data_IF_549486067702
#
_entry.id   IF_549486067702
#
_cell.length_a   1.000
_cell.length_b   1.000
_cell.length_c   1.000
_cell.angle_alpha   90.00
_cell.angle_beta   90.00
_cell.angle_gamma   90.00
#
_symmetry.space_group_name_H-M   'P 1'
#
loop_
_entity.id
_entity.type
_entity.pdbx_description
1 polymer ?
#
# COMPACT_ATOMS: atom_id res chain seq x y z
N UNK A 1 -13.05 -8.61 -4.16
CA UNK A 1 -12.98 -9.80 -3.28
C UNK A 1 -12.03 -9.56 -2.06
N UNK A 2 -10.83 -8.94 -2.27
CA UNK A 2 -10.12 -8.77 -0.97
C UNK A 2 -11.02 -7.72 0.03
N UNK A 3 -11.58 -6.98 -0.75
CA UNK A 3 -12.60 -5.66 0.47
C UNK A 3 -13.41 -6.49 1.30
N UNK A 4 -13.99 -8.12 0.87
CA UNK A 4 -14.86 -8.42 1.83
C UNK A 4 -14.05 -9.31 3.15
N UNK A 5 -13.10 -9.89 2.66
CA UNK A 5 -11.78 -10.69 3.44
C UNK A 5 -11.59 -9.12 4.66
N UNK A 6 -10.78 -8.52 4.24
CA UNK A 6 -10.23 -7.58 4.67
C UNK A 6 -10.72 -6.63 5.06
N UNK A 7 -11.59 -6.39 5.05
CA UNK A 7 -13.18 -5.55 5.28
C UNK A 7 -14.16 -6.26 6.85
N UNK A 8 -13.93 -7.52 6.36
CA UNK A 8 -14.65 -8.09 7.87
C UNK A 8 -13.42 -8.52 8.55
N UNK A 9 -12.30 -8.28 8.32
CA UNK A 9 -11.30 -8.21 9.34
C UNK A 9 -10.45 -6.93 10.27
N UNK A 10 -11.21 -5.81 9.43
CA UNK A 10 -10.93 -4.13 9.50
C UNK A 10 -12.04 -4.25 10.62
N UNK A 11 -12.97 -4.38 10.43
CA UNK A 11 -13.65 -4.38 11.74
C UNK A 11 -14.03 -5.15 13.14
N UNK A 12 -12.99 -6.06 13.15
CA UNK A 12 -12.46 -7.31 14.39
C UNK A 12 -11.24 -6.23 15.16
N UNK A 13 -10.69 -5.69 14.02
CA UNK A 13 -8.96 -5.48 14.65
C UNK A 13 -8.78 -4.12 14.83
N UNK A 14 -9.65 -3.36 14.17
CA UNK A 14 -9.72 -1.73 14.24
C UNK A 14 -8.94 -1.06 12.99
N UNK A 15 -9.73 -0.30 12.20
CA UNK A 15 -9.36 0.80 11.09
C UNK A 15 -7.45 0.96 11.16
N UNK A 16 -7.45 1.45 12.06
CA UNK A 16 -5.39 1.82 11.82
C UNK A 16 -4.73 0.93 11.91
N UNK A 17 -4.91 -0.48 12.45
CA UNK A 17 -4.05 -1.76 12.75
C UNK A 17 -4.03 -2.22 11.22
N UNK A 18 -5.55 -2.46 10.74
CA UNK A 18 -5.45 -2.99 9.47
C UNK A 18 -4.31 -2.27 8.21
N UNK A 19 -4.62 -1.01 8.29
CA UNK A 19 -4.15 0.25 7.33
C UNK A 19 -2.55 0.05 7.48
N UNK A 20 -1.87 -0.07 8.48
CA UNK A 20 -0.34 -0.41 8.56
C UNK A 20 0.07 -1.73 8.42
N UNK A 21 -1.24 -2.93 8.30
CA UNK A 21 -0.87 -4.54 8.48
C UNK A 21 -0.59 -4.24 6.82
N UNK A 22 -1.26 -3.88 6.09
CA UNK A 22 -1.79 -3.29 4.67
C UNK A 22 0.04 -2.87 3.99
N UNK A 23 0.09 -1.80 4.53
CA UNK A 23 1.18 -1.15 4.00
C UNK A 23 2.49 -1.83 3.77
N UNK A 24 2.76 -2.91 4.80
CA UNK A 24 3.83 -3.68 4.83
C UNK A 24 3.79 -4.72 4.27
N UNK A 25 2.17 -5.44 4.13
CA UNK A 25 2.08 -6.49 3.29
C UNK A 25 2.32 -6.44 2.14
N UNK A 26 1.62 -5.44 1.02
CA UNK A 26 2.10 -4.78 -0.03
C UNK A 26 3.28 -5.07 -0.39
N UNK A 27 4.32 -3.80 0.78
CA UNK A 27 5.67 -3.89 0.40
C UNK A 27 6.58 -5.23 0.88
N UNK A 28 6.49 -5.92 1.54
CA UNK A 28 7.12 -7.25 1.52
C UNK A 28 6.48 -8.14 0.32
N UNK A 29 5.57 -7.87 -0.02
CA UNK A 29 4.93 -9.08 -1.10
C UNK A 29 5.81 -8.30 -2.84
N UNK A 30 5.88 -7.10 -2.75
CA UNK A 30 6.49 -6.53 -3.69
C UNK A 30 7.89 -7.20 -3.67
N UNK A 31 8.36 -6.89 -2.53
CA UNK A 31 9.86 -7.02 -2.64
C UNK A 31 10.03 -8.89 -2.64
N UNK A 32 9.08 -9.74 -2.35
CA UNK A 32 9.19 -10.96 -2.60
C UNK A 32 8.94 -11.17 -4.08
N UNK A 33 8.73 -10.57 -5.33
CA UNK A 33 8.56 -10.71 -6.42
C UNK A 33 9.80 -10.48 -7.13
N UNK A 34 10.75 -9.38 -6.51
CA UNK A 34 12.10 -9.16 -6.71
C UNK A 34 13.05 -10.49 -6.43
N UNK A 35 12.81 -10.85 -5.22
CA UNK A 35 14.04 -12.14 -4.85
C UNK A 35 13.36 -13.14 -5.75
N UNK A 36 12.09 -13.62 -6.58
CA UNK A 36 11.13 -14.64 -6.47
C UNK A 36 12.54 -15.21 -7.56
N UNK A 37 13.12 -16.61 -7.70
CA UNK A 37 13.63 -17.53 -8.29
C UNK A 37 12.95 -17.56 -9.88
N UNK A 38 13.77 -18.25 -11.13
CA UNK A 38 12.95 -18.07 -12.45
C UNK A 38 12.93 -19.18 -12.25
N UNK A 39 11.69 -19.36 -13.45
CA UNK A 39 10.97 -21.18 -14.03
C UNK A 39 12.46 -21.49 -14.27
N UNK A 40 13.35 -21.45 -14.55
CA UNK A 40 14.41 -22.24 -14.68
C UNK A 40 15.28 -23.16 -13.67
N UNK A 41 15.05 -22.25 -12.57
CA UNK A 41 15.57 -22.48 -10.83
C UNK A 41 14.85 -23.38 -10.77
N UNK A 42 13.17 -23.34 -10.09
CA UNK A 42 12.45 -24.04 -9.48
C UNK A 42 11.14 -24.84 -10.37
N UNK A 43 10.80 -24.15 -11.80
CA UNK A 43 10.23 -24.68 -12.98
C UNK A 43 8.87 -24.33 -12.55
N UNK A 44 7.90 -25.11 -12.39
CA UNK A 44 6.47 -24.50 -12.19
C UNK A 44 5.74 -23.66 -10.76
N UNK A 45 7.06 -24.28 -10.04
CA UNK A 45 6.64 -23.33 -8.73
C UNK A 45 7.10 -21.79 -9.07
N UNK A 46 7.79 -21.29 -9.91
CA UNK A 46 8.20 -19.73 -9.49
C UNK A 46 6.69 -19.29 -10.37
N UNK A 47 6.10 -19.55 -11.46
CA UNK A 47 4.58 -18.86 -11.60
C UNK A 47 3.62 -18.86 -10.24
N UNK A 48 3.63 -20.42 -10.09
CA UNK A 48 2.30 -20.43 -8.93
C UNK A 48 3.06 -19.55 -7.82
N UNK A 49 3.93 -19.68 -7.29
CA UNK A 49 4.51 -18.51 -6.20
C UNK A 49 4.31 -16.98 -6.36
N UNK A 50 4.42 -16.70 -6.97
CA UNK A 50 4.17 -15.29 -8.19
C UNK A 50 2.65 -15.17 -8.28
N UNK A 51 1.98 -16.11 -8.66
CA UNK A 51 0.23 -15.87 -8.85
C UNK A 51 -0.45 -16.15 -6.75
N UNK A 52 0.77 -16.91 -5.88
CA UNK A 52 0.08 -17.18 -4.67
C UNK A 52 0.46 -15.25 -4.13
N UNK A 53 1.80 -14.75 -4.12
CA UNK A 53 1.53 -13.51 -3.97
C UNK A 53 1.42 -12.46 -4.25
N UNK A 54 1.11 -12.17 -5.47
CA UNK A 54 0.02 -11.23 -6.66
C UNK A 54 -1.56 -11.45 -5.79
N UNK A 55 -2.26 -13.29 -5.46
CA UNK A 55 -3.42 -12.88 -4.25
C UNK A 55 -3.38 -12.37 -3.44
N UNK A 56 -2.08 -12.76 -2.55
CA UNK A 56 -2.17 -12.02 -1.22
C UNK A 56 -2.06 -10.78 -1.14
N UNK A 57 -1.11 -10.10 -2.13
CA UNK A 57 -1.14 -8.75 -2.54
C UNK A 57 -2.80 -7.64 -2.73
N UNK A 58 -3.19 -8.41 -3.67
CA UNK A 58 -4.66 -8.16 -4.10
C UNK A 58 -5.58 -7.90 -2.73
N UNK A 59 -5.43 -9.17 -2.23
CA UNK A 59 -6.46 -9.09 -1.29
C UNK A 59 -6.22 -7.35 -0.08
N UNK A 60 -5.03 -8.05 0.45
CA UNK A 60 -5.12 -6.46 1.10
C UNK A 60 -5.42 -4.93 0.79
N UNK A 61 -4.37 -4.78 -1.03
CA UNK A 61 -4.60 -3.26 -1.57
C UNK A 61 -6.42 -3.35 -1.46
N UNK A 62 -7.38 -4.10 -1.81
CA UNK A 62 -8.53 -4.31 -2.25
C UNK A 62 -9.41 -3.46 -0.37
N UNK A 63 -9.07 -4.82 0.25
CA UNK A 63 -9.73 -4.02 1.77
C UNK A 63 -9.26 -2.63 2.17
N UNK A 64 -7.81 -2.15 2.03
CA UNK A 64 -7.36 -0.57 2.42
C UNK A 64 -7.97 0.29 1.87
N UNK A 65 -8.04 -0.16 0.32
CA UNK A 65 -8.81 1.16 -0.45
C UNK A 65 -9.77 1.30 0.01
N UNK A 66 -10.98 0.13 -0.11
CA UNK A 66 -12.16 0.35 0.72
C UNK A 66 -12.49 0.98 1.80
N UNK A 67 -11.81 0.83 2.57
CA UNK A 67 -12.10 0.82 4.63
C UNK A 67 -11.25 2.51 4.15
N UNK A 68 -10.17 2.68 3.24
CA UNK A 68 -9.86 4.45 3.23
C UNK A 68 -11.34 5.22 2.87
N UNK A 69 -11.60 4.95 2.05
CA UNK A 69 -12.67 5.43 0.84
C UNK A 69 -13.77 5.97 2.27
N UNK A 70 -13.83 4.81 3.20
CA UNK A 70 -15.29 4.93 3.87
C UNK A 70 -14.85 5.61 4.67
N UNK A 71 -13.77 5.71 5.59
CA UNK A 71 -13.08 6.87 6.08
C UNK A 71 -13.04 8.19 5.96
N UNK A 72 -12.26 8.55 4.82
CA UNK A 72 -12.21 9.90 3.93
C UNK A 72 -13.75 10.61 3.57
N UNK A 73 -14.65 9.61 2.92
CA UNK A 73 -16.19 10.19 3.12
C UNK A 73 -16.60 10.44 3.94
N UNK A 74 -16.65 9.49 5.35
CA UNK A 74 -17.07 9.63 6.86
C UNK A 74 -16.61 11.05 7.50
N UNK A 75 -15.24 11.31 7.18
CA UNK A 75 -14.76 12.35 8.37
C UNK A 75 -14.59 13.96 6.69
N UNK A 76 -15.42 13.78 5.77
CA UNK A 76 -15.55 14.69 5.01
C UNK A 76 -16.81 15.85 4.98
N UNK A 77 -16.50 17.28 4.33
CA UNK A 77 -17.57 18.00 4.53
C UNK A 77 -18.75 17.25 3.86
N UNK A 78 -19.72 17.92 3.24
CA UNK A 78 -21.10 17.10 2.03
C UNK A 78 -20.74 17.81 1.14
N UNK A 79 -19.75 18.99 0.33
CA UNK A 79 -19.84 19.79 -0.59
C UNK A 79 -18.30 19.20 -1.20
N UNK A 80 -17.90 18.64 -0.54
CA UNK A 80 -15.47 18.25 -0.83
C UNK A 80 -15.51 16.92 -0.52
N UNK A 81 -16.61 15.91 -0.41
CA UNK A 81 -16.60 14.16 0.00
C UNK A 81 -15.67 13.98 -1.52
N UNK A 82 -16.39 14.34 -2.87
CA UNK A 82 -15.67 13.94 -4.09
C UNK A 82 -14.27 14.41 -4.18
N UNK A 83 -13.84 15.34 -4.10
CA UNK A 83 -12.68 16.29 -4.35
C UNK A 83 -11.75 15.37 -3.78
N UNK A 84 -11.71 14.91 -2.56
CA UNK A 84 -11.09 14.46 -1.12
C UNK A 84 -10.87 12.79 -0.83
N UNK A 85 -11.95 12.56 -1.78
CA UNK A 85 -11.86 10.93 -2.14
C UNK A 85 -10.81 10.72 -3.23
N UNK A 86 -10.90 11.51 -5.02
CA UNK A 86 -10.18 11.50 -5.59
C UNK A 86 -8.83 11.32 -5.31
N UNK A 87 -8.39 12.27 -4.71
CA UNK A 87 -7.15 12.09 -4.31
C UNK A 87 -6.58 10.86 -4.05
N UNK A 88 -7.20 10.02 -3.50
CA UNK A 88 -6.93 8.76 -3.15
C UNK A 88 -6.52 8.05 -4.36
N UNK A 89 -7.82 8.20 -5.64
CA UNK A 89 -7.26 7.48 -6.88
C UNK A 89 -6.02 8.16 -7.47
N UNK A 90 -5.95 9.21 -7.33
CA UNK A 90 -5.12 10.19 -7.88
C UNK A 90 -3.42 9.22 -7.77
N UNK A 91 -3.37 9.08 -5.76
CA UNK A 91 -2.20 8.24 -5.42
C UNK A 91 -1.93 7.04 -6.09
N UNK A 92 -2.85 6.37 -6.54
CA UNK A 92 -2.95 4.97 -6.94
C UNK A 92 -2.25 5.41 -7.98
N UNK A 93 -2.57 6.02 -9.05
CA UNK A 93 -2.49 6.06 -10.22
C UNK A 93 -1.14 6.88 -10.41
N UNK A 94 -0.63 7.79 -9.77
CA UNK A 94 0.79 7.88 -9.50
C UNK A 94 1.78 7.18 -9.02
N UNK A 95 1.45 6.23 -7.98
CA UNK A 95 2.07 5.07 -7.80
C UNK A 95 2.53 3.96 -8.89
N UNK A 96 1.82 3.78 -9.69
CA UNK A 96 1.33 2.72 -11.03
C UNK A 96 2.55 3.38 -12.05
N UNK A 97 2.17 4.74 -12.45
CA UNK A 97 3.02 5.75 -13.48
C UNK A 97 4.56 5.75 -12.47
N UNK A 98 4.73 5.70 -11.28
CA UNK A 98 6.37 5.96 -11.24
C UNK A 98 7.04 4.47 -11.07
N UNK A 99 6.41 3.56 -10.61
CA UNK A 99 6.64 1.86 -10.85
C UNK A 99 6.86 1.44 -12.42
N UNK A 100 5.50 2.66 -13.29
CA UNK A 100 6.12 1.60 -14.93
C UNK A 100 7.55 2.16 -15.57
N UNK A 101 7.09 3.77 -14.99
CA UNK A 101 8.62 4.32 -14.99
C UNK A 101 10.05 3.81 -14.82
N UNK A 102 10.09 3.17 -13.54
CA UNK A 102 11.29 3.23 -12.99
C UNK A 102 11.59 1.48 -13.67
N UNK A 103 10.50 0.58 -14.25
CA UNK A 103 10.64 -0.59 -15.04
C UNK A 103 11.48 -0.01 -16.82
N UNK A 104 10.32 0.65 -16.96
CA UNK A 104 10.86 1.60 -18.50
C UNK A 104 12.20 2.13 -18.46
N UNK A 105 12.75 3.20 -17.60
CA UNK A 105 13.91 3.60 -17.58
C UNK A 105 15.01 2.65 -17.63
N UNK A 106 15.10 1.11 -16.74
CA UNK A 106 16.52 0.06 -17.06
C UNK A 106 16.95 -0.02 -18.05
N UNK A 107 16.20 0.14 -19.68
CA UNK A 107 16.89 -0.31 -20.78
C UNK A 107 17.69 0.84 -21.23
N UNK A 108 17.51 2.07 -20.76
CA UNK A 108 18.47 3.43 -20.59
C UNK A 108 20.00 3.71 -19.65
N UNK A 109 19.92 2.70 -18.43
CA UNK A 109 20.90 2.14 -17.70
C UNK A 109 21.63 1.00 -18.12
N UNK A 110 21.45 0.33 -18.45
CA UNK A 110 21.45 -1.20 -18.11
C UNK A 110 21.50 -1.77 -19.62
N UNK A 111 22.34 -2.92 -20.18
CA UNK A 111 22.16 -4.05 -21.48
C UNK A 111 21.38 -4.25 -21.54
N UNK A 112 20.46 -4.75 -22.46
CA UNK A 112 19.36 -6.13 -22.37
C UNK A 112 19.74 -7.03 -21.90
N UNK A 113 21.09 -7.57 -21.59
CA UNK A 113 21.34 -9.11 -21.30
C UNK A 113 21.28 -8.77 -19.85
N UNK A 114 21.33 -7.89 -19.02
CA UNK A 114 21.25 -7.67 -17.68
C UNK A 114 19.92 -6.77 -17.58
N UNK A 115 19.47 -6.03 -18.10
CA UNK A 115 17.55 -5.89 -17.96
C UNK A 115 16.93 -7.49 -17.78
N UNK A 116 17.23 -8.26 -18.66
CA UNK A 116 16.36 -9.57 -18.34
C UNK A 116 17.43 -10.57 -17.56
N UNK A 117 18.37 -10.30 -17.17
CA UNK A 117 18.88 -11.07 -16.45
C UNK A 117 18.09 -11.25 -14.55
N UNK A 118 18.38 -9.93 -14.39
CA UNK A 118 17.92 -9.78 -13.31
C UNK A 118 17.97 -7.91 -13.09
N UNK A 119 18.10 -6.96 -13.70
CA UNK A 119 18.15 -5.44 -13.29
C UNK A 119 16.48 -5.28 -13.62
N UNK A 120 15.21 -6.07 -14.25
CA UNK A 120 14.26 -6.53 -13.82
C UNK A 120 13.77 -6.21 -12.35
N UNK A 121 14.78 -6.55 -11.42
CA UNK A 121 14.69 -7.06 -10.27
C UNK A 121 14.26 -5.94 -9.40
N UNK A 122 15.49 -4.55 -9.89
CA UNK A 122 15.82 -3.42 -8.88
C UNK A 122 14.58 -2.63 -8.43
N UNK A 123 13.16 -2.29 -9.40
CA UNK A 123 12.08 -1.78 -8.68
C UNK A 123 11.10 -2.54 -7.77
N UNK A 124 11.22 -3.62 -8.07
CA UNK A 124 10.59 -4.54 -7.04
C UNK A 124 10.91 -4.32 -5.60
N UNK A 125 12.38 -4.83 -5.45
CA UNK A 125 13.20 -4.70 -4.42
C UNK A 125 13.59 -3.03 -3.81
N UNK A 126 13.24 -2.27 -4.63
CA UNK A 126 12.84 -0.69 -4.09
C UNK A 126 11.58 -0.55 -3.72
N UNK A 127 10.81 -1.65 -3.28
CA UNK A 127 9.33 -1.62 -2.78
C UNK A 127 9.98 -1.30 -1.02
N UNK A 128 10.95 -1.90 -0.76
CA UNK A 128 10.78 -1.81 0.61
C UNK A 128 11.54 -0.76 1.30
N UNK A 129 11.74 0.29 0.35
CA UNK A 129 11.81 1.79 0.54
C UNK A 129 10.81 2.41 0.88
N UNK A 130 9.80 2.26 -0.24
CA UNK A 130 8.70 2.88 -0.16
C UNK A 130 7.87 2.27 0.71
N UNK A 131 8.03 1.33 1.17
CA UNK A 131 7.34 0.32 2.34
C UNK A 131 7.43 1.41 3.86
N UNK A 132 8.74 1.30 3.79
CA UNK A 132 9.48 1.85 5.35
C UNK A 132 9.05 3.52 5.02
N UNK A 133 8.88 4.20 4.11
CA UNK A 133 8.12 5.74 3.94
C UNK A 133 7.12 5.67 4.09
N UNK A 134 5.82 4.65 3.29
CA UNK A 134 4.67 5.25 3.78
C UNK A 134 4.68 4.22 5.51
N UNK A 135 4.93 3.80 5.99
CA UNK A 135 4.94 3.13 7.74
C UNK A 135 5.53 4.48 8.29
N UNK A 136 6.25 5.29 7.90
CA UNK A 136 6.44 6.53 8.76
C UNK A 136 5.41 7.59 8.39
N UNK A 137 4.97 7.83 7.28
CA UNK A 137 3.95 8.70 6.99
C UNK A 137 2.64 7.88 7.86
N UNK A 138 2.45 6.85 8.16
CA UNK A 138 1.34 6.59 8.53
C UNK A 138 1.57 6.63 10.04
N UNK A 139 2.44 6.84 10.88
CA UNK A 139 2.78 6.97 12.19
C UNK A 139 2.74 8.74 12.57
N UNK A 140 3.32 9.29 11.48
CA UNK A 140 3.11 10.71 11.88
C UNK A 140 1.66 11.52 11.72
N UNK A 141 0.58 10.26 11.06
CA UNK A 141 -0.67 10.98 10.67
C UNK A 141 -1.17 10.48 11.87
N UNK A 142 -1.28 8.95 12.83
CA UNK A 142 -1.39 8.77 13.34
C UNK A 142 -1.15 9.48 15.00
N UNK A 143 -0.06 9.85 15.12
CA UNK A 143 0.34 10.86 16.28
C UNK A 143 -0.39 11.91 16.38
N UNK A 144 -0.30 12.58 15.08
CA UNK A 144 -1.56 14.00 14.72
C UNK A 144 -2.58 13.59 14.95
N UNK A 145 -3.59 12.89 14.45
CA UNK A 145 -4.61 12.69 15.01
C UNK A 145 -5.06 12.25 16.73
N UNK A 146 -4.14 11.79 16.94
CA UNK A 146 -3.97 11.51 18.26
C UNK A 146 -3.82 12.71 19.30
N UNK A 147 -3.30 13.65 18.71
CA UNK A 147 -2.87 15.20 19.52
C UNK A 147 -4.08 16.05 19.28
N UNK A 148 -4.65 15.82 18.47
CA UNK A 148 -6.09 16.51 18.31
C UNK A 148 -7.04 16.12 18.99
N UNK A 149 -7.13 14.58 18.94
CA UNK A 149 -8.64 14.03 20.18
C UNK A 149 -7.81 14.27 21.49
N UNK A 150 -6.72 14.53 21.72
CA UNK A 150 -6.69 15.46 22.76
C UNK A 150 -6.54 16.72 23.41
N UNK A 151 -6.54 17.12 22.27
CA UNK A 151 -6.90 19.15 22.55
C UNK A 151 -8.64 19.33 22.66
N UNK A 152 -9.27 18.63 21.74
CA UNK A 152 -10.66 18.05 21.92
C UNK A 152 -10.78 17.90 23.13
N UNK A 153 -10.76 16.90 23.76
CA UNK A 153 -10.99 16.69 24.99
C UNK A 153 -10.77 17.70 26.39
N UNK A 154 -9.16 18.13 26.54
CA UNK A 154 -8.77 19.35 27.59
C UNK A 154 -9.51 20.85 27.12
N UNK A 155 -9.97 20.94 25.87
CA UNK A 155 -10.69 22.26 25.57
C UNK A 155 -12.07 22.11 25.87
N UNK A 156 -12.71 20.95 26.32
CA UNK A 156 -14.52 20.61 26.76
C UNK A 156 -14.58 21.51 28.10
N UNK A 157 -14.95 22.50 28.43
CA UNK A 157 -15.52 22.90 30.08
C UNK A 157 -15.94 21.98 30.99
N UNK A 158 -15.29 21.20 32.11
CA UNK A 158 -15.26 21.10 32.57
C UNK A 158 -17.49 21.04 33.49
N UNK A 159 -18.32 20.38 33.30
CA UNK A 159 -19.09 20.71 33.60
C UNK A 159 -19.28 20.17 34.58
N UNK A 160 -18.90 20.75 35.93
CA UNK A 160 -18.97 20.46 36.91
C UNK A 160 -20.36 20.84 37.55
#
# INVERSE_FOLDING_TARGET
MGGVIFGHIGDSIGHKRVLKVSVVMVGLATFAIGILPIYEQIGVAAPALLIAIRIFQGLSVGGEYSGSVTFVVGHSPPNRRAFLTSWMGIGSFLGFIIGAAAGAHLPAVFEESQVDSWAWRLPFLFSIVIAIGGMLVRRTIDDLLAAEEKDEVEGLPIVA
#
